data_IF_344651788754
#
_entry.id   IF_344651788754
#
_cell.length_a   1.000
_cell.length_b   1.000
_cell.length_c   1.000
_cell.angle_alpha   90.00
_cell.angle_beta   90.00
_cell.angle_gamma   90.00
#
_symmetry.space_group_name_H-M   'P 1'
#
loop_
_entity.id
_entity.type
_entity.pdbx_description
1 polymer ?
#
# COMPACT_ATOMS: atom_id res chain seq x y z
N UNK A 1 -4.02 -17.49 2.95
CA UNK A 1 -5.19 -16.66 1.81
C UNK A 1 -4.04 -15.45 1.42
N UNK A 2 -3.89 -15.97 0.12
CA UNK A 2 -3.04 -14.45 -1.06
C UNK A 2 -4.07 -14.21 -1.63
N UNK A 3 -4.94 -12.87 -1.80
CA UNK A 3 -5.67 -12.75 -3.22
C UNK A 3 -4.92 -12.42 -4.17
N UNK A 4 -5.34 -12.85 -5.24
CA UNK A 4 -4.36 -12.81 -6.60
C UNK A 4 -5.31 -11.16 -7.34
N UNK A 5 -4.47 -10.08 -7.33
CA UNK A 5 -5.22 -8.98 -8.11
C UNK A 5 -4.96 -8.97 -9.43
N UNK A 6 -6.17 -8.49 -10.55
CA UNK A 6 -5.34 -8.58 -11.79
C UNK A 6 -5.36 -6.97 -12.47
N UNK A 7 -4.20 -6.50 -12.29
CA UNK A 7 -3.45 -4.93 -12.56
C UNK A 7 -3.72 -4.52 -14.09
N UNK A 8 -4.34 -3.51 -14.54
CA UNK A 8 -4.37 -3.13 -16.01
C UNK A 8 -3.45 -1.70 -15.65
N UNK A 9 -2.77 -1.37 -16.29
CA UNK A 9 -1.70 -0.04 -16.01
C UNK A 9 -1.35 0.02 -14.81
N UNK A 10 -1.61 0.82 -14.29
CA UNK A 10 -1.23 1.06 -12.46
C UNK A 10 -2.47 0.83 -11.64
N UNK A 11 -3.17 0.27 -12.35
CA UNK A 11 -4.70 0.20 -11.54
C UNK A 11 -5.23 -0.95 -11.64
N UNK A 12 -5.44 -1.35 -10.00
CA UNK A 12 -6.15 -3.04 -9.17
C UNK A 12 -7.45 -2.54 -10.19
N UNK A 13 -7.64 -3.62 -11.07
CA UNK A 13 -8.99 -3.53 -11.69
C UNK A 13 -9.95 -5.05 -11.33
N UNK A 14 -9.37 -5.96 -10.18
CA UNK A 14 -10.27 -6.88 -9.58
C UNK A 14 -9.37 -7.49 -8.69
N UNK A 15 -9.57 -7.97 -7.57
CA UNK A 15 -9.14 -8.72 -6.21
C UNK A 15 -9.70 -10.12 -6.09
N UNK A 16 -8.95 -10.92 -6.56
CA UNK A 16 -9.61 -12.31 -6.28
C UNK A 16 -9.70 -13.09 -5.36
N UNK A 17 -10.45 -13.56 -4.20
CA UNK A 17 -10.02 -14.26 -3.36
C UNK A 17 -9.77 -15.17 -3.61
N UNK A 18 -9.09 -15.95 -3.31
CA UNK A 18 -9.19 -17.50 -3.00
C UNK A 18 -10.32 -18.04 -2.80
N UNK A 19 -11.02 -17.93 -2.89
CA UNK A 19 -12.62 -18.72 -2.45
C UNK A 19 -12.34 -20.29 -2.44
N UNK A 20 -12.13 -21.19 -1.60
CA UNK A 20 -12.94 -22.78 -1.29
C UNK A 20 -14.17 -23.39 -2.45
N UNK A 21 -14.82 -22.10 -2.60
CA UNK A 21 -15.78 -22.35 -3.32
C UNK A 21 -15.83 -23.59 -4.62
N UNK A 22 -15.58 -25.22 -4.35
CA UNK A 22 -15.48 -26.16 -5.37
C UNK A 22 -14.87 -26.23 -6.78
N UNK A 23 -14.01 -26.80 -6.52
CA UNK A 23 -13.69 -27.12 -7.61
C UNK A 23 -14.45 -27.83 -8.71
N UNK A 24 -15.02 -27.00 -10.01
CA UNK A 24 -15.49 -27.49 -11.11
C UNK A 24 -14.06 -28.35 -12.00
N UNK A 25 -14.66 -29.62 -12.28
CA UNK A 25 -13.61 -30.30 -12.82
C UNK A 25 -11.61 -30.22 -12.20
N UNK A 26 -11.80 -30.40 -11.28
CA UNK A 26 -10.27 -30.62 -10.29
C UNK A 26 -9.23 -29.64 -10.47
N UNK A 27 -10.01 -28.40 -11.51
CA UNK A 27 -9.07 -27.21 -11.14
C UNK A 27 -9.79 -25.95 -10.22
N UNK A 28 -9.08 -25.28 -9.49
CA UNK A 28 -9.02 -24.56 -8.96
C UNK A 28 -9.73 -22.67 -9.60
N UNK A 29 -10.47 -23.07 -9.91
CA UNK A 29 -10.87 -21.97 -10.37
C UNK A 29 -10.76 -20.65 -9.36
N UNK A 30 -10.11 -19.59 -10.11
CA UNK A 30 -10.22 -18.43 -8.88
C UNK A 30 -11.14 -17.14 -10.20
N UNK A 31 -12.37 -17.46 -9.26
CA UNK A 31 -13.51 -16.68 -10.00
C UNK A 31 -13.08 -15.29 -9.49
N UNK A 32 -11.93 -14.82 -10.18
CA UNK A 32 -11.88 -13.08 -10.42
C UNK A 32 -13.42 -12.32 -10.61
N UNK A 33 -13.95 -11.96 -9.83
CA UNK A 33 -15.35 -10.86 -9.97
C UNK A 33 -14.53 -9.33 -10.94
N UNK A 34 -14.72 -9.85 -12.71
CA UNK A 34 -14.70 -9.03 -13.09
C UNK A 34 -15.82 -8.30 -13.11
N UNK A 35 -16.09 -6.97 -13.05
CA UNK A 35 -16.95 -5.91 -13.46
C UNK A 35 -18.28 -6.14 -13.36
N UNK A 36 -18.93 -6.87 -12.15
CA UNK A 36 -20.62 -6.69 -12.46
C UNK A 36 -20.90 -5.80 -11.53
N UNK A 37 -21.92 -4.45 -12.83
CA UNK A 37 -22.15 -3.47 -11.95
C UNK A 37 -21.15 -2.54 -10.73
N UNK A 38 -21.76 -1.40 -11.01
CA UNK A 38 -20.41 -0.43 -9.51
C UNK A 38 -20.72 -0.49 -8.28
N UNK A 39 -21.45 -1.62 -8.25
CA UNK A 39 -22.21 -1.82 -6.65
C UNK A 39 -21.28 -3.16 -6.02
N UNK A 40 -20.47 -3.89 -7.23
CA UNK A 40 -20.22 -5.02 -6.46
C UNK A 40 -18.49 -5.02 -6.34
N UNK A 41 -17.69 -3.65 -6.40
CA UNK A 41 -16.58 -3.54 -6.54
C UNK A 41 -16.70 -2.94 -5.02
N UNK A 42 -15.86 -3.71 -4.60
CA UNK A 42 -15.04 -3.62 -2.63
C UNK A 42 -14.08 -2.78 -3.03
N UNK A 43 -13.92 -1.63 -2.31
CA UNK A 43 -12.79 -1.11 -1.72
C UNK A 43 -11.72 -1.78 -1.80
N UNK A 44 -10.46 -1.44 -2.56
CA UNK A 44 -9.32 -2.04 -2.78
C UNK A 44 -8.88 -1.81 -0.87
N UNK A 45 -8.77 -2.83 -0.08
CA UNK A 45 -8.65 -2.89 1.29
C UNK A 45 -6.91 -1.64 1.43
N UNK A 46 -7.04 -1.27 2.09
CA UNK A 46 -5.92 0.05 2.55
C UNK A 46 -4.57 -0.58 2.61
N UNK A 47 -5.12 -1.80 2.84
CA UNK A 47 -3.45 -3.01 3.44
C UNK A 47 -2.77 -3.14 1.99
N UNK A 48 -3.73 -2.77 0.92
CA UNK A 48 -2.83 -3.40 -0.24
C UNK A 48 -2.13 -2.05 -1.06
N UNK A 49 -3.19 -1.03 -0.55
CA UNK A 49 -2.26 0.59 -1.46
C UNK A 49 -0.96 1.54 -0.04
N UNK A 50 -0.81 0.76 0.80
CA UNK A 50 0.62 1.33 1.84
C UNK A 50 1.75 0.22 1.15
N UNK A 51 2.83 1.46 1.43
CA UNK A 51 4.49 1.70 1.50
C UNK A 51 4.56 1.79 2.87
N UNK A 52 5.61 0.38 3.23
CA UNK A 52 6.31 1.02 4.51
C UNK A 52 7.42 0.14 4.50
N UNK A 53 8.40 0.88 5.06
CA UNK A 53 9.86 0.99 5.10
C UNK A 53 10.85 1.20 6.37
N UNK A 54 12.02 1.16 6.42
CA UNK A 54 12.60 1.82 7.43
C UNK A 54 13.74 2.99 6.35
N UNK A 55 14.33 3.65 7.07
CA UNK A 55 15.05 4.06 6.52
C UNK A 55 16.34 4.45 7.68
N UNK A 56 17.43 3.84 7.18
CA UNK A 56 18.88 3.77 7.80
C UNK A 56 19.96 4.82 7.16
N UNK A 57 20.32 6.10 8.48
CA UNK A 57 21.38 6.19 7.39
C UNK A 57 22.93 5.61 7.78
N UNK A 58 23.43 6.85 6.37
CA UNK A 58 25.40 5.93 7.06
C UNK A 58 26.36 6.72 7.34
N UNK A 59 25.18 8.21 7.18
CA UNK A 59 26.16 9.57 7.32
C UNK A 59 26.50 9.90 8.75
N UNK A 60 27.67 9.79 9.49
CA UNK A 60 28.06 9.96 10.60
C UNK A 60 27.83 11.29 11.34
N UNK A 61 27.36 12.34 10.69
CA UNK A 61 27.06 13.65 10.73
C UNK A 61 25.31 12.98 11.60
N UNK A 62 24.58 12.85 10.71
CA UNK A 62 23.61 12.43 10.63
C UNK A 62 23.10 11.24 12.11
N UNK A 63 24.20 10.19 11.93
CA UNK A 63 24.05 8.78 12.79
C UNK A 63 24.14 9.67 14.53
N UNK A 64 25.03 10.95 14.66
CA UNK A 64 25.04 11.84 15.70
C UNK A 64 24.03 12.24 16.20
N UNK A 65 22.88 12.82 15.27
CA UNK A 65 21.66 13.45 15.70
C UNK A 65 20.49 12.89 17.07
N UNK A 66 20.06 13.60 17.66
CA UNK A 66 18.94 13.28 18.44
C UNK A 66 17.70 12.76 17.90
N UNK A 67 16.83 12.12 18.66
CA UNK A 67 15.33 11.15 18.03
C UNK A 67 14.96 12.87 17.68
N UNK A 68 15.01 13.86 18.08
CA UNK A 68 14.01 15.52 17.96
C UNK A 68 14.35 15.97 16.88
N UNK A 69 15.61 15.75 16.19
CA UNK A 69 16.40 16.22 15.32
C UNK A 69 15.98 15.22 13.93
N UNK A 70 16.41 13.81 13.97
CA UNK A 70 15.38 12.94 12.91
C UNK A 70 14.10 13.18 13.00
N UNK A 71 13.11 13.13 13.90
CA UNK A 71 11.43 13.70 14.02
C UNK A 71 11.42 14.75 12.90
N UNK A 72 12.54 15.88 12.90
CA UNK A 72 12.07 17.39 12.11
C UNK A 72 12.27 16.73 10.64
N UNK A 73 13.09 15.82 10.49
CA UNK A 73 13.79 15.75 9.39
C UNK A 73 12.06 14.68 8.56
N UNK A 74 12.06 13.92 9.44
CA UNK A 74 10.71 12.56 9.10
C UNK A 74 8.98 13.34 8.68
N UNK A 75 9.38 14.58 9.82
CA UNK A 75 7.78 15.23 9.78
C UNK A 75 7.52 15.96 8.81
N UNK A 76 9.11 16.67 7.97
CA UNK A 76 9.32 17.23 6.83
C UNK A 76 8.92 16.28 5.20
N UNK A 77 9.36 14.52 5.27
CA UNK A 77 8.69 13.89 4.47
C UNK A 77 7.33 13.58 4.54
N UNK A 78 6.80 13.26 5.85
CA UNK A 78 5.40 12.89 5.90
C UNK A 78 4.53 14.56 5.48
N UNK A 79 5.04 15.65 5.60
CA UNK A 79 4.11 16.51 5.21
C UNK A 79 4.54 16.76 3.74
N UNK A 80 5.49 16.14 2.85
CA UNK A 80 5.74 16.40 1.38
C UNK A 80 4.87 15.20 0.94
N UNK A 81 4.69 14.07 1.36
CA UNK A 81 3.80 13.00 1.29
C UNK A 81 2.44 13.45 1.52
N UNK A 82 2.00 13.56 2.29
CA UNK A 82 0.64 13.74 2.61
C UNK A 82 0.06 15.17 2.30
N UNK A 83 0.95 16.50 2.15
CA UNK A 83 -0.30 17.53 1.83
C UNK A 83 1.55 18.52 0.67
N UNK A 84 2.19 17.75 0.65
CA UNK A 84 2.91 18.76 -0.35
C UNK A 84 2.82 17.83 -1.75
N UNK A 85 3.63 18.12 -2.45
CA UNK A 85 3.94 17.80 -3.89
C UNK A 85 3.44 16.26 -4.19
N UNK A 86 3.73 15.51 -3.90
CA UNK A 86 3.06 13.71 -3.61
C UNK A 86 1.92 13.75 -3.39
N UNK A 87 0.75 15.12 -2.84
CA UNK A 87 -0.42 14.94 -2.29
C UNK A 87 -1.46 14.47 -3.19
N UNK A 88 -1.34 14.44 -4.84
CA UNK A 88 -1.96 13.81 -5.26
C UNK A 88 -1.89 12.07 -5.58
N UNK A 89 -0.58 11.57 -4.75
CA UNK A 89 -0.40 10.23 -5.50
C UNK A 89 -0.24 9.40 -3.67
N UNK A 90 -0.14 9.84 -2.40
CA UNK A 90 -0.32 9.35 -1.41
C UNK A 90 -1.26 10.09 -0.39
N UNK A 91 -1.99 9.50 -0.16
CA UNK A 91 -3.57 10.12 0.77
C UNK A 91 -2.79 10.71 2.32
N UNK A 92 -2.44 9.54 2.61
CA UNK A 92 -1.75 9.85 4.29
C UNK A 92 0.16 9.17 4.05
N UNK A 93 0.31 9.47 5.17
CA UNK A 93 1.75 9.24 5.50
C UNK A 93 2.04 9.52 7.16
N UNK A 94 2.60 8.48 8.10
CA UNK A 94 3.12 8.50 9.04
C UNK A 94 4.38 8.03 9.82
N UNK A 95 5.27 8.44 10.29
CA UNK A 95 6.35 7.41 10.64
C UNK A 95 6.83 8.00 11.92
N UNK A 96 7.79 7.32 12.89
CA UNK A 96 8.01 7.43 14.25
C UNK A 96 10.02 7.05 13.75
N UNK A 97 10.60 7.70 15.33
CA UNK A 97 11.57 7.37 15.14
C UNK A 97 11.84 6.78 16.52
N UNK A 98 12.79 5.50 16.36
CA UNK A 98 13.02 4.26 17.16
C UNK A 98 14.48 4.58 17.95
#
# INVERSE_FOLDING_TARGET
MIPHCIIVGSTVTATCPERDDGAVNGKKEVKCKLGMNNKDVEPILRNYTALSGTLMTTNVIMANWSKEMWQGVLNKAIRVLASGPLASTFFSASGIVN
#
